data_IF_853246588054
#
_entry.id   IF_853246588054
#
_cell.length_a   1.000
_cell.length_b   1.000
_cell.length_c   1.000
_cell.angle_alpha   90.00
_cell.angle_beta   90.00
_cell.angle_gamma   90.00
#
_symmetry.space_group_name_H-M   'P 1'
#
loop_
_entity.id
_entity.type
_entity.pdbx_description
1 polymer ?
#
# COMPACT_ATOMS: atom_id res chain seq x y z
N UNK A 1 38.41 21.21 -35.62
CA UNK A 1 36.70 20.74 -34.94
C UNK A 1 36.52 21.69 -33.82
N UNK A 2 35.68 22.54 -33.69
CA UNK A 2 35.72 23.22 -32.24
C UNK A 2 34.55 23.70 -32.60
N UNK A 3 33.46 22.99 -32.56
CA UNK A 3 31.74 23.21 -32.41
C UNK A 3 31.76 23.51 -31.06
N UNK A 4 31.89 24.75 -30.86
CA UNK A 4 31.26 25.67 -29.44
C UNK A 4 30.46 26.58 -29.40
N UNK A 5 28.90 25.77 -31.23
CA UNK A 5 27.78 26.98 -30.79
C UNK A 5 27.33 26.94 -29.67
N UNK A 6 27.46 27.74 -28.63
CA UNK A 6 27.36 27.93 -27.23
C UNK A 6 25.29 28.24 -27.82
N UNK A 7 24.31 27.44 -28.07
CA UNK A 7 22.99 27.29 -28.47
C UNK A 7 22.53 27.52 -27.13
N UNK A 8 22.39 28.93 -26.83
CA UNK A 8 21.54 29.05 -25.91
C UNK A 8 20.19 28.67 -25.62
N UNK A 9 19.72 28.09 -24.94
CA UNK A 9 18.67 27.10 -24.92
C UNK A 9 17.34 28.65 -24.86
N UNK A 10 16.43 28.21 -25.90
CA UNK A 10 15.18 29.33 -25.39
C UNK A 10 14.82 28.72 -23.82
N UNK A 11 14.63 30.18 -23.31
CA UNK A 11 13.88 29.32 -22.09
C UNK A 11 12.57 28.63 -21.65
N UNK A 12 12.17 27.52 -22.64
CA UNK A 12 11.08 26.46 -22.59
C UNK A 12 11.33 25.49 -22.80
N UNK A 13 13.48 25.72 -23.31
CA UNK A 13 13.67 24.54 -23.35
C UNK A 13 14.45 24.63 -22.28
N UNK A 14 14.92 25.68 -21.48
CA UNK A 14 15.72 25.51 -20.16
C UNK A 14 14.53 24.97 -18.38
N UNK A 15 13.24 24.80 -18.86
CA UNK A 15 11.99 24.64 -18.25
C UNK A 15 12.08 23.29 -18.57
N UNK A 16 11.91 22.77 -19.28
CA UNK A 16 12.56 21.17 -19.89
C UNK A 16 13.10 20.39 -19.36
N UNK A 17 14.71 21.46 -19.45
CA UNK A 17 15.61 20.33 -19.20
C UNK A 17 15.97 20.35 -17.58
N UNK A 18 15.23 21.10 -16.44
CA UNK A 18 15.84 21.55 -15.50
C UNK A 18 14.15 20.88 -14.91
N UNK A 19 13.05 21.67 -14.65
CA UNK A 19 11.75 21.72 -14.12
C UNK A 19 11.31 19.97 -14.55
N UNK A 20 10.81 19.39 -15.13
CA UNK A 20 11.14 17.97 -15.10
C UNK A 20 11.57 17.05 -14.72
N UNK A 21 12.83 17.58 -14.65
CA UNK A 21 14.16 16.17 -14.14
C UNK A 21 13.58 16.35 -12.35
N UNK A 22 14.01 17.98 -11.97
CA UNK A 22 13.43 18.29 -10.68
C UNK A 22 12.30 17.86 -10.19
N UNK A 23 11.44 17.50 -10.73
CA UNK A 23 9.79 17.12 -10.61
C UNK A 23 9.60 15.69 -10.56
N UNK A 24 10.47 14.46 -11.57
CA UNK A 24 10.41 13.43 -11.14
C UNK A 24 11.33 13.13 -10.31
N UNK A 25 12.15 13.42 -9.72
CA UNK A 25 12.96 13.42 -8.62
C UNK A 25 12.26 13.36 -7.38
N UNK A 26 11.91 14.52 -7.26
CA UNK A 26 10.84 14.30 -5.91
C UNK A 26 9.11 13.62 -6.58
N UNK A 27 9.03 13.41 -7.33
CA UNK A 27 8.26 12.81 -7.18
C UNK A 27 8.29 11.22 -6.90
N UNK A 28 9.37 10.52 -7.29
CA UNK A 28 10.26 9.39 -7.01
C UNK A 28 10.52 8.91 -5.65
N UNK A 29 11.46 10.12 -5.01
CA UNK A 29 11.53 10.24 -3.71
C UNK A 29 10.20 10.11 -2.36
N UNK A 30 9.37 11.18 -3.25
CA UNK A 30 7.77 10.73 -2.41
C UNK A 30 7.42 9.28 -2.42
N UNK A 31 7.19 8.95 -3.80
CA UNK A 31 6.55 7.53 -4.30
C UNK A 31 7.52 6.34 -2.99
N UNK A 32 9.06 6.82 -2.76
CA UNK A 32 9.61 5.82 -2.29
C UNK A 32 9.35 5.96 -0.30
N UNK A 33 9.34 7.11 -0.25
CA UNK A 33 9.12 7.36 0.97
C UNK A 33 8.06 6.90 1.67
N UNK A 34 6.65 7.08 0.49
CA UNK A 34 5.09 6.65 0.56
C UNK A 34 5.20 4.98 0.77
N UNK A 35 5.92 4.03 -0.21
CA UNK A 35 6.50 3.02 0.00
C UNK A 35 6.76 2.28 1.14
N UNK A 36 7.92 3.31 2.01
CA UNK A 36 8.60 2.77 2.97
C UNK A 36 7.07 2.44 4.47
N UNK A 37 6.52 3.89 4.49
CA UNK A 37 5.69 4.21 5.39
C UNK A 37 4.12 3.10 5.20
N UNK A 38 3.98 2.79 4.08
CA UNK A 38 2.72 1.92 3.64
C UNK A 38 3.40 0.44 3.97
N UNK A 39 4.58 -0.27 4.07
CA UNK A 39 5.16 -1.36 4.46
C UNK A 39 4.21 -2.13 5.65
N UNK A 40 4.54 -1.06 6.56
CA UNK A 40 4.55 -1.51 8.11
C UNK A 40 2.46 -1.89 8.32
N UNK A 41 2.41 -0.65 7.38
CA UNK A 41 0.56 -0.94 7.50
C UNK A 41 0.40 -1.90 6.94
N UNK A 42 0.86 -2.50 5.47
CA UNK A 42 0.40 -4.14 5.05
C UNK A 42 0.65 -5.21 5.70
N UNK A 43 1.96 -5.21 6.69
CA UNK A 43 2.06 -5.94 7.41
C UNK A 43 1.11 -6.31 8.50
N UNK A 44 0.78 -5.24 8.96
CA UNK A 44 -0.19 -5.22 9.92
C UNK A 44 -1.46 -6.14 9.08
N UNK A 45 -1.95 -5.20 8.38
CA UNK A 45 -3.17 -5.68 7.69
C UNK A 45 -3.50 -6.85 7.46
N UNK A 46 -2.07 -7.67 6.48
CA UNK A 46 -1.86 -9.10 6.89
C UNK A 46 -1.99 -9.53 8.36
N UNK A 47 -1.61 -9.06 9.15
CA UNK A 47 -1.32 -10.01 9.91
C UNK A 47 -3.25 -10.15 10.86
N UNK A 48 -3.69 -8.93 10.37
CA UNK A 48 -5.14 -9.14 11.00
C UNK A 48 -5.73 -9.76 9.94
N UNK A 49 -5.58 -10.09 8.96
CA UNK A 49 -6.33 -11.10 7.63
C UNK A 49 -5.95 -12.54 8.56
N UNK A 50 -4.98 -12.89 8.77
CA UNK A 50 -4.33 -13.89 8.76
C UNK A 50 -4.92 -14.38 10.52
N UNK A 51 -5.18 -13.49 11.67
CA UNK A 51 -5.84 -13.53 12.73
C UNK A 51 -7.74 -14.10 12.47
N UNK A 52 -8.04 -13.04 11.31
CA UNK A 52 -9.43 -13.59 11.15
C UNK A 52 -9.49 -15.20 10.63
N UNK A 53 -9.14 -14.70 9.53
CA UNK A 53 -8.84 -16.53 8.62
C UNK A 53 -8.75 -17.83 9.85
N UNK A 54 -7.85 -17.73 10.92
CA UNK A 54 -8.04 -18.17 11.54
C UNK A 54 -8.81 -18.63 12.78
N UNK A 55 -9.81 -17.43 13.08
CA UNK A 55 -10.66 -17.29 13.88
C UNK A 55 -11.86 -18.24 13.28
N UNK A 56 -11.91 -18.25 12.04
CA UNK A 56 -13.12 -18.72 11.53
C UNK A 56 -13.10 -20.23 10.86
N UNK A 57 -11.43 -20.64 10.77
CA UNK A 57 -11.34 -21.72 11.00
C UNK A 57 -12.02 -22.46 11.52
N UNK A 58 -11.45 -22.13 13.07
CA UNK A 58 -11.57 -22.27 14.59
C UNK A 58 -13.64 -22.85 15.05
N UNK A 59 -13.79 -21.55 14.53
CA UNK A 59 -15.26 -21.44 14.46
C UNK A 59 -16.30 -22.23 13.52
N UNK A 60 -15.69 -22.42 12.29
CA UNK A 60 -16.41 -23.78 11.63
C UNK A 60 -15.85 -25.20 12.17
N UNK A 61 -14.80 -25.19 12.48
CA UNK A 61 -14.52 -26.70 13.37
C UNK A 61 -14.96 -26.92 14.25
N UNK A 62 -15.73 -25.86 15.22
CA UNK A 62 -16.19 -26.63 16.52
C UNK A 62 -17.22 -26.00 16.39
N UNK A 63 -18.50 -25.55 15.75
CA UNK A 63 -19.58 -25.23 15.31
C UNK A 63 -20.17 -26.62 15.16
N UNK A 64 -21.98 -26.63 15.56
CA UNK A 64 -22.52 -27.25 14.98
C UNK A 64 -22.68 -27.72 13.62
N UNK A 65 -22.27 -28.83 13.33
CA UNK A 65 -22.74 -29.05 11.49
C UNK A 65 -23.90 -29.18 11.00
N UNK A 66 -23.82 -27.81 10.38
CA UNK A 66 -25.21 -27.80 9.32
C UNK A 66 -25.75 -26.04 9.39
N UNK A 67 -24.93 -25.17 10.57
CA UNK A 67 -25.05 -24.00 10.67
C UNK A 67 -23.86 -23.41 9.71
N UNK A 68 -24.00 -23.55 8.24
CA UNK A 68 -23.80 -22.78 7.19
C UNK A 68 -24.25 -21.25 7.11
N UNK A 69 -25.03 -21.16 8.37
CA UNK A 69 -25.74 -19.70 8.18
C UNK A 69 -25.03 -18.38 8.17
N UNK A 70 -25.32 -17.16 7.93
CA UNK A 70 -24.34 -16.14 7.05
C UNK A 70 -23.33 -15.59 7.82
N UNK A 71 -22.27 -16.54 7.56
CA UNK A 71 -21.06 -15.91 8.10
C UNK A 71 -20.82 -14.63 8.83
N UNK A 72 -21.64 -13.97 8.70
CA UNK A 72 -21.14 -12.62 8.95
C UNK A 72 -21.02 -12.50 10.97
N UNK A 73 -21.66 -13.26 11.36
CA UNK A 73 -21.82 -13.18 12.55
C UNK A 73 -20.35 -13.65 13.34
N UNK A 74 -20.22 -14.62 12.71
CA UNK A 74 -18.88 -15.19 13.20
C UNK A 74 -17.74 -14.78 12.91
N UNK A 75 -17.57 -13.80 11.30
CA UNK A 75 -16.50 -12.96 10.99
C UNK A 75 -16.77 -11.48 11.96
N UNK A 76 -18.21 -10.78 12.44
CA UNK A 76 -17.81 -9.71 13.20
C UNK A 76 -17.16 -10.34 14.58
N UNK A 77 -17.66 -11.41 14.94
CA UNK A 77 -16.63 -11.85 16.31
C UNK A 77 -15.23 -12.31 16.09
N UNK A 78 -14.87 -13.03 14.99
CA UNK A 78 -13.41 -12.86 14.43
C UNK A 78 -12.70 -11.32 14.76
N UNK A 79 -13.56 -10.53 14.09
CA UNK A 79 -12.99 -8.73 13.99
C UNK A 79 -12.62 -8.40 15.17
N UNK A 80 -14.24 -8.37 16.44
CA UNK A 80 -13.92 -7.74 17.66
C UNK A 80 -12.55 -8.40 18.36
N UNK A 81 -12.17 -9.75 17.96
CA UNK A 81 -11.16 -10.85 18.75
C UNK A 81 -9.90 -10.08 18.34
N UNK A 82 -9.72 -9.90 16.93
CA UNK A 82 -8.72 -9.57 16.52
C UNK A 82 -8.08 -8.14 16.45
N UNK A 83 -9.16 -7.29 16.49
CA UNK A 83 -8.99 -5.68 17.23
C UNK A 83 -8.97 -5.63 18.33
N UNK A 84 -9.17 -6.72 19.39
CA UNK A 84 -8.72 -6.48 20.77
C UNK A 84 -10.07 -5.89 21.49
N UNK A 85 -11.19 -5.76 21.58
CA UNK A 85 -12.26 -6.18 21.83
C UNK A 85 -13.43 -7.23 22.24
#
# INVERSE_FOLDING_TARGET
>A
MSDHTETKLSGREMIRAHAYPLLALISTATLIVVAFLLTPQAVRHHRYNLCIDEQMRLRRSSGPKGQDGPGKLFYLKAVQHCEGR
#
